data_IF_761722672183
#
_entry.id   IF_761722672183
#
_cell.length_a   1.000
_cell.length_b   1.000
_cell.length_c   1.000
_cell.angle_alpha   90.00
_cell.angle_beta   90.00
_cell.angle_gamma   90.00
#
_symmetry.space_group_name_H-M   'P 1'
#
loop_
_entity.id
_entity.type
_entity.pdbx_description
1 polymer ?
#
# COMPACT_ATOMS: atom_id res chain seq x y z
N UNK A 1 -13.25 23.30 -10.09
CA UNK A 1 -13.97 22.03 -9.91
C UNK A 1 -13.75 21.88 -8.19
N UNK A 2 -14.65 20.89 -7.31
CA UNK A 2 -14.78 20.98 -6.15
C UNK A 2 -13.16 19.95 -5.80
N UNK A 3 -12.72 20.28 -4.66
CA UNK A 3 -11.53 19.82 -4.32
C UNK A 3 -11.89 17.98 -3.95
N UNK A 4 -12.94 18.01 -3.42
CA UNK A 4 -13.43 16.40 -3.38
C UNK A 4 -13.59 15.82 -4.42
N UNK A 5 -13.96 16.53 -5.65
CA UNK A 5 -14.23 15.65 -6.71
C UNK A 5 -12.79 15.55 -7.43
N UNK A 6 -12.00 16.45 -7.34
CA UNK A 6 -11.04 16.07 -7.87
C UNK A 6 -9.62 15.35 -7.29
N UNK A 7 -10.20 14.78 -5.87
CA UNK A 7 -9.88 14.16 -4.90
C UNK A 7 -10.03 12.77 -5.52
N UNK A 8 -11.25 12.56 -5.67
CA UNK A 8 -12.45 10.93 -6.05
C UNK A 8 -12.00 10.65 -7.53
N UNK A 9 -11.74 11.89 -8.32
CA UNK A 9 -11.76 11.30 -9.83
C UNK A 9 -10.42 10.83 -9.99
N UNK A 10 -9.39 11.64 -8.98
CA UNK A 10 -7.75 11.43 -8.79
C UNK A 10 -7.68 9.65 -8.88
N UNK A 11 -8.10 9.51 -7.18
CA UNK A 11 -8.44 8.18 -6.90
C UNK A 11 -8.80 6.73 -7.63
N UNK A 12 -10.03 7.13 -8.41
CA UNK A 12 -11.14 6.21 -8.92
C UNK A 12 -10.09 5.98 -10.98
N UNK A 13 -9.40 7.16 -10.87
CA UNK A 13 -8.50 7.54 -12.38
C UNK A 13 -7.29 5.84 -11.95
N UNK A 14 -6.70 6.36 -10.79
CA UNK A 14 -5.62 5.41 -10.42
C UNK A 14 -5.80 4.61 -10.02
N UNK A 15 -6.94 3.79 -9.54
CA UNK A 15 -7.37 2.59 -9.48
C UNK A 15 -7.48 1.52 -10.65
N UNK A 16 -8.53 2.38 -11.33
CA UNK A 16 -8.67 2.15 -13.29
C UNK A 16 -7.38 1.67 -13.37
N UNK A 17 -6.66 2.76 -13.53
CA UNK A 17 -5.44 2.79 -14.56
C UNK A 17 -4.43 1.77 -14.61
N UNK A 18 -4.07 1.98 -12.80
CA UNK A 18 -2.87 0.72 -12.33
C UNK A 18 -3.65 -0.72 -12.05
N UNK A 19 -5.36 -0.75 -12.00
CA UNK A 19 -5.56 -2.21 -11.78
C UNK A 19 -5.58 -2.68 -13.37
N UNK A 20 -5.87 -1.98 -14.38
CA UNK A 20 -5.76 -2.64 -15.57
C UNK A 20 -3.74 -3.22 -16.25
N UNK A 21 -3.25 -1.77 -15.68
CA UNK A 21 -1.73 -2.45 -15.80
C UNK A 21 -1.29 -3.74 -14.86
N UNK A 22 -1.59 -3.91 -13.72
CA UNK A 22 -1.50 -4.66 -13.06
C UNK A 22 -2.27 -5.95 -13.32
N UNK A 23 -3.53 -5.89 -13.68
CA UNK A 23 -4.51 -7.23 -14.27
C UNK A 23 -3.38 -7.94 -15.45
N UNK A 24 -2.89 -6.41 -16.73
CA UNK A 24 -2.44 -7.22 -18.07
C UNK A 24 -0.59 -7.96 -17.77
N UNK A 25 -0.40 -6.85 -17.26
CA UNK A 25 1.33 -7.16 -17.30
C UNK A 25 1.87 -7.53 -15.87
N UNK A 26 2.01 -7.00 -14.46
CA UNK A 26 1.80 -7.78 -13.59
C UNK A 26 1.72 -9.18 -13.32
N UNK A 27 0.47 -9.15 -12.75
CA UNK A 27 -0.36 -10.60 -12.37
C UNK A 27 -0.38 -11.46 -13.05
N UNK A 28 -0.18 -11.54 -14.20
CA UNK A 28 0.23 -12.95 -15.41
C UNK A 28 1.57 -13.59 -14.74
N UNK A 29 2.91 -12.46 -14.48
CA UNK A 29 3.94 -12.90 -14.84
C UNK A 29 4.21 -13.16 -12.99
N UNK A 30 3.88 -12.40 -12.41
CA UNK A 30 3.60 -12.85 -10.79
C UNK A 30 3.33 -14.44 -10.56
N UNK A 31 2.30 -14.80 -11.29
CA UNK A 31 1.86 -16.63 -11.63
C UNK A 31 3.03 -17.50 -11.95
N UNK A 32 3.79 -17.16 -12.63
CA UNK A 32 4.47 -18.01 -13.04
C UNK A 32 6.01 -17.94 -12.31
N UNK A 33 6.24 -16.84 -10.96
CA UNK A 33 7.02 -17.61 -10.27
C UNK A 33 6.47 -18.08 -9.35
N UNK A 34 7.55 -18.54 -8.26
CA UNK A 34 7.82 -19.13 -7.07
C UNK A 34 7.13 -18.29 -6.00
N UNK A 35 6.08 -18.59 -5.18
CA UNK A 35 5.06 -17.82 -4.38
C UNK A 35 6.18 -16.69 -3.63
N UNK A 36 6.83 -17.41 -3.01
CA UNK A 36 7.99 -16.09 -2.10
C UNK A 36 8.48 -15.11 -2.95
N UNK A 37 8.86 -15.80 -4.24
CA UNK A 37 9.69 -14.36 -5.33
C UNK A 37 8.26 -13.38 -5.33
N UNK A 38 7.45 -14.08 -5.84
CA UNK A 38 5.92 -13.02 -6.39
C UNK A 38 5.80 -12.35 -4.67
N UNK A 39 5.73 -12.85 -3.57
CA UNK A 39 5.54 -11.81 -2.39
C UNK A 39 6.48 -11.06 -2.41
N UNK A 40 7.98 -11.24 -2.56
CA UNK A 40 9.12 -9.54 -2.62
C UNK A 40 9.03 -9.38 -3.42
N UNK A 41 8.69 -9.23 -4.55
CA UNK A 41 8.07 -8.66 -5.23
C UNK A 41 6.98 -7.50 -5.12
N UNK A 42 6.09 -7.54 -4.89
CA UNK A 42 4.71 -7.39 -4.39
C UNK A 42 5.10 -6.53 -2.80
N UNK A 43 5.60 -6.73 -1.78
CA UNK A 43 6.98 -6.17 -0.87
C UNK A 43 6.85 -5.10 -1.18
N UNK A 44 7.92 -4.92 -1.99
CA UNK A 44 8.73 -4.02 -2.17
C UNK A 44 8.51 -2.68 -2.34
N UNK A 45 7.56 -2.68 -2.87
CA UNK A 45 6.80 -0.77 -2.60
C UNK A 45 6.60 -0.19 -1.51
N UNK A 46 5.76 -1.30 -0.94
CA UNK A 46 5.59 -0.80 0.38
C UNK A 46 6.66 -0.50 1.31
N UNK A 47 7.93 -0.64 1.17
CA UNK A 47 9.67 -0.23 1.88
C UNK A 47 9.81 1.41 1.94
N UNK A 48 8.36 1.65 0.81
CA UNK A 48 8.82 3.11 0.23
C UNK A 48 7.20 3.73 1.02
N UNK A 49 7.05 3.15 1.49
CA UNK A 49 5.50 4.04 2.44
C UNK A 49 6.26 5.04 3.46
N UNK A 50 7.28 4.97 4.33
CA UNK A 50 8.07 6.09 4.87
C UNK A 50 7.41 7.75 3.85
N UNK A 51 7.11 7.46 2.87
CA UNK A 51 6.76 8.47 2.23
C UNK A 51 5.67 9.21 3.01
N UNK A 52 4.85 8.81 3.71
CA UNK A 52 3.81 8.93 4.83
C UNK A 52 4.32 10.26 5.74
N UNK A 53 5.49 9.84 6.03
CA UNK A 53 6.40 10.94 7.02
C UNK A 53 5.86 12.34 6.61
N UNK A 54 5.95 12.42 5.24
CA UNK A 54 5.23 13.81 4.90
C UNK A 54 4.34 14.55 5.11
N UNK A 55 3.70 13.77 5.75
CA UNK A 55 2.03 14.57 6.89
C UNK A 55 2.97 15.36 7.36
N UNK A 56 3.80 14.84 8.03
CA UNK A 56 4.49 15.35 9.57
C UNK A 56 5.31 17.11 8.82
N UNK A 57 5.56 17.07 7.86
CA UNK A 57 6.60 17.92 7.26
C UNK A 57 6.11 19.47 7.26
N UNK A 58 6.26 20.46 8.09
CA UNK A 58 5.72 21.64 7.62
C UNK A 58 6.30 22.02 5.98
N UNK A 59 5.50 22.43 5.60
CA UNK A 59 5.89 23.14 4.34
C UNK A 59 5.75 22.07 2.89
N UNK A 60 5.41 20.88 3.18
CA UNK A 60 4.98 19.86 2.55
C UNK A 60 3.76 19.75 2.34
N UNK A 61 3.11 19.42 3.51
CA UNK A 61 1.75 19.09 3.79
C UNK A 61 0.77 20.67 4.27
N UNK A 62 -0.38 20.99 3.69
CA UNK A 62 -1.16 22.12 4.01
C UNK A 62 -1.28 22.67 5.69
N UNK A 63 -1.22 23.61 5.69
CA UNK A 63 -0.87 24.55 6.83
C UNK A 63 -2.23 24.18 7.54
N UNK A 64 -3.51 23.43 7.42
CA UNK A 64 -4.78 23.38 7.74
C UNK A 64 -5.00 21.92 8.05
N UNK A 65 -4.19 21.03 8.16
CA UNK A 65 -4.10 19.74 8.08
C UNK A 65 -4.30 19.25 9.71
N UNK A 66 -5.30 18.62 10.22
CA UNK A 66 -5.76 18.22 11.27
C UNK A 66 -4.37 17.34 11.72
N UNK A 67 -3.64 17.45 13.20
CA UNK A 67 -2.73 16.43 13.59
C UNK A 67 -3.83 15.41 13.91
N UNK A 68 -4.87 14.81 14.27
CA UNK A 68 -5.81 14.06 14.47
C UNK A 68 -5.65 13.06 13.19
N UNK A 69 -5.49 13.71 11.35
CA UNK A 69 -5.38 12.97 10.42
C UNK A 69 -3.93 12.47 10.07
N UNK A 70 -3.09 13.66 10.20
CA UNK A 70 -1.22 13.64 9.92
C UNK A 70 -0.35 12.57 10.60
N UNK A 71 -0.77 12.38 11.81
CA UNK A 71 -0.57 11.23 12.85
C UNK A 71 -0.41 9.99 12.64
N UNK A 72 -1.95 9.60 12.31
CA UNK A 72 -2.07 7.97 12.02
C UNK A 72 -1.61 7.93 10.86
N UNK A 73 -2.01 8.46 9.56
CA UNK A 73 -1.21 8.20 8.16
C UNK A 73 -0.07 8.01 8.34
N UNK A 74 1.22 9.23 8.74
CA UNK A 74 2.46 9.13 9.28
C UNK A 74 2.98 7.46 9.93
N UNK A 75 2.34 7.74 10.73
CA UNK A 75 3.25 6.63 11.85
C UNK A 75 2.61 4.95 11.23
N UNK A 76 1.07 4.70 10.74
CA UNK A 76 1.08 3.92 10.14
C UNK A 76 1.96 3.32 9.05
N UNK A 77 1.78 4.26 7.91
CA UNK A 77 2.62 4.04 6.91
C UNK A 77 4.74 3.56 7.14
N UNK A 78 4.96 4.70 7.97
CA UNK A 78 6.31 4.10 8.52
C UNK A 78 6.51 3.06 9.56
N UNK A 79 4.95 2.15 10.24
CA UNK A 79 5.22 0.97 10.44
C UNK A 79 5.02 0.20 9.61
N UNK A 80 4.00 0.07 8.30
CA UNK A 80 4.21 -0.80 7.45
C UNK A 80 5.26 -0.69 6.53
N UNK A 81 5.58 0.22 6.50
CA UNK A 81 7.00 0.37 5.55
C UNK A 81 8.69 -0.32 6.59
N UNK A 82 8.11 -0.08 7.73
CA UNK A 82 9.72 -1.17 8.34
C UNK A 82 8.97 -2.74 8.12
N UNK A 83 7.82 -3.30 8.48
CA UNK A 83 7.28 -4.48 8.63
C UNK A 83 7.85 -4.45 6.94
N UNK A 84 7.59 -4.15 6.15
CA UNK A 84 8.02 -4.42 4.49
C UNK A 84 9.45 -4.88 4.14
N UNK A 85 10.32 -3.83 5.16
CA UNK A 85 12.03 -4.17 4.90
C UNK A 85 11.83 -5.14 5.80
N UNK A 86 11.54 -5.64 6.74
CA UNK A 86 11.78 -6.99 7.33
C UNK A 86 11.00 -8.10 6.37
N UNK A 87 9.86 -7.94 6.21
CA UNK A 87 9.22 -8.63 5.40
C UNK A 87 10.39 -9.29 4.02
N UNK A 88 11.17 -8.39 3.60
CA UNK A 88 11.76 -8.47 2.16
C UNK A 88 13.01 -9.10 3.08
N UNK A 89 13.91 -8.79 3.89
CA UNK A 89 14.75 -9.66 4.52
C UNK A 89 14.94 -10.99 4.96
N UNK A 90 13.18 -11.38 5.00
CA UNK A 90 12.61 -12.64 5.68
C UNK A 90 12.62 -13.67 4.22
N UNK A 91 11.86 -13.23 3.38
CA UNK A 91 11.67 -13.68 2.00
C UNK A 91 12.99 -14.12 1.62
N UNK A 92 13.91 -13.03 1.37
CA UNK A 92 15.29 -12.96 1.21
C UNK A 92 16.11 -14.52 1.52
N UNK A 93 16.09 -14.26 2.88
CA UNK A 93 16.91 -15.01 3.98
C UNK A 93 15.98 -16.45 3.82
N UNK A 94 15.00 -17.12 3.33
CA UNK A 94 13.70 -18.07 3.34
C UNK A 94 13.83 -18.47 4.64
N UNK A 95 12.93 -17.66 5.14
CA UNK A 95 13.14 -17.82 6.84
C UNK A 95 11.85 -18.36 7.14
N UNK A 96 11.65 -19.43 8.13
CA UNK A 96 10.55 -20.15 8.30
C UNK A 96 9.20 -19.01 8.81
N UNK A 97 10.05 -17.95 9.36
CA UNK A 97 8.61 -16.92 10.12
C UNK A 97 8.49 -15.40 8.69
N UNK A 98 8.98 -15.95 7.75
CA UNK A 98 8.82 -14.93 6.44
C UNK A 98 7.46 -14.69 6.40
N UNK A 99 6.54 -15.90 5.95
CA UNK A 99 5.11 -15.64 5.80
C UNK A 99 4.06 -14.86 6.87
N UNK A 100 4.82 -15.07 8.00
CA UNK A 100 4.27 -14.10 9.11
C UNK A 100 4.20 -13.05 9.20
N UNK A 101 5.30 -12.54 8.54
CA UNK A 101 5.41 -11.30 8.89
C UNK A 101 4.93 -10.58 7.78
N UNK A 102 4.88 -11.43 6.33
CA UNK A 102 4.09 -10.78 5.55
C UNK A 102 2.41 -10.81 5.55
N UNK A 103 2.31 -11.64 6.04
CA UNK A 103 0.51 -11.37 6.98
C UNK A 103 0.34 -10.38 7.80
N UNK A 104 1.13 -10.38 8.58
CA UNK A 104 1.25 -8.84 9.31
C UNK A 104 1.52 -7.39 8.94
N UNK A 105 2.32 -7.36 7.85
CA UNK A 105 2.49 -6.20 6.78
C UNK A 105 1.05 -6.29 6.18
N UNK A 106 0.70 -7.32 5.93
CA UNK A 106 -1.09 -7.08 4.73
C UNK A 106 -1.62 -6.74 5.33
N UNK A 107 -1.86 -7.31 6.41
CA UNK A 107 -3.20 -6.66 7.57
C UNK A 107 -3.18 -5.71 7.97
N UNK A 108 -2.13 -5.40 8.98
CA UNK A 108 -1.53 -3.72 9.03
C UNK A 108 -1.86 -2.78 8.14
N UNK A 109 -1.19 -2.76 7.05
CA UNK A 109 -1.30 -1.83 5.92
C UNK A 109 -2.46 -1.82 4.85
N UNK A 110 -3.07 -3.21 4.96
CA UNK A 110 -4.51 -2.73 4.49
C UNK A 110 -5.34 -2.24 5.31
N UNK A 111 -5.58 -2.00 6.59
CA UNK A 111 -5.90 -1.68 7.77
C UNK A 111 -6.27 0.06 7.80
N UNK A 112 -4.78 0.28 7.66
CA UNK A 112 -4.34 1.53 7.73
C UNK A 112 -4.72 2.38 6.77
N UNK A 113 -4.35 2.09 5.59
CA UNK A 113 -4.83 2.61 4.31
C UNK A 113 -6.10 2.80 4.49
N UNK A 114 -7.32 1.64 4.84
CA UNK A 114 -8.45 1.72 4.70
C UNK A 114 -8.85 2.92 5.78
N UNK A 115 -8.26 3.45 6.86
CA UNK A 115 -8.56 4.05 7.88
C UNK A 115 -8.30 5.43 7.40
N UNK A 116 -7.10 5.50 6.70
CA UNK A 116 -7.04 6.89 6.34
C UNK A 116 -7.50 7.59 5.19
N UNK A 117 -7.94 6.36 4.74
CA UNK A 117 -9.13 6.67 3.71
C UNK A 117 -10.55 7.19 4.46
N UNK A 118 -10.80 6.45 5.58
CA UNK A 118 -12.40 6.30 6.26
C UNK A 118 -12.32 8.01 7.13
N UNK A 119 -10.86 8.62 7.23
CA UNK A 119 -10.82 9.92 8.06
C UNK A 119 -10.42 10.42 6.88
N UNK A 120 -10.04 10.45 5.80
CA UNK A 120 -10.14 11.83 4.89
C UNK A 120 -11.19 12.16 4.20
N UNK A 121 -12.08 11.22 4.18
CA UNK A 121 -13.16 11.41 3.02
C UNK A 121 -14.40 11.54 4.55
N UNK A 122 -14.76 11.16 5.61
CA UNK A 122 -16.05 10.45 6.72
C UNK A 122 -15.68 11.10 7.83
N UNK A 123 -14.60 11.16 8.01
CA UNK A 123 -14.03 11.15 9.61
C UNK A 123 -14.10 12.98 9.92
N UNK A 124 -12.97 13.48 9.49
CA UNK A 124 -12.47 14.51 10.06
C UNK A 124 -12.47 15.95 8.85
N UNK A 125 -13.50 15.45 7.54
CA UNK A 125 -13.60 16.84 6.65
C UNK A 125 -12.97 17.84 6.10
N UNK A 126 -11.57 17.25 5.55
CA UNK A 126 -10.27 18.05 5.18
C UNK A 126 -10.50 19.14 4.90
N UNK A 127 -10.09 20.29 5.35
CA UNK A 127 -10.68 21.47 4.63
C UNK A 127 -9.48 21.39 2.84
N UNK A 128 -10.53 22.16 1.85
CA UNK A 128 -9.55 22.31 0.79
C UNK A 128 -8.20 22.91 0.77
N UNK A 129 -6.95 22.40 0.63
CA UNK A 129 -5.34 22.40 0.48
C UNK A 129 -4.71 22.03 1.47
N UNK A 130 -5.69 21.74 2.75
CA UNK A 130 -4.96 20.79 3.59
C UNK A 130 -3.83 19.44 3.42
N UNK A 131 -4.38 18.95 2.81
CA UNK A 131 -2.99 17.71 2.15
C UNK A 131 -2.11 18.63 1.26
N UNK A 132 -1.74 19.29 1.00
CA UNK A 132 -0.34 20.42 -0.06
C UNK A 132 0.13 19.42 -1.02
N UNK A 133 1.14 19.22 -1.01
CA UNK A 133 2.26 18.30 -1.78
C UNK A 133 1.52 16.90 -1.13
N UNK A 134 1.33 16.16 -0.23
CA UNK A 134 0.79 15.23 0.22
C UNK A 134 -0.20 14.63 -0.30
N UNK A 135 -0.81 15.30 -1.39
CA UNK A 135 -1.71 14.77 -2.37
C UNK A 135 -1.45 14.01 -2.66
N UNK A 136 -0.65 13.88 -3.45
CA UNK A 136 -0.44 12.72 -3.98
C UNK A 136 -0.17 11.13 -3.51
N UNK A 137 -0.41 11.52 -2.57
CA UNK A 137 0.34 10.35 -1.61
C UNK A 137 -1.39 9.34 -1.49
N UNK A 138 -2.83 9.76 -1.24
CA UNK A 138 -3.52 8.74 -1.51
C UNK A 138 -4.38 9.02 -2.60
N UNK A 139 -3.71 9.98 -3.59
CA UNK A 139 -4.67 9.78 -5.08
C UNK A 139 -3.40 9.07 -5.57
N UNK A 140 -2.24 8.95 -5.92
CA UNK A 140 -1.49 8.18 -6.60
C UNK A 140 -0.69 7.07 -6.32
N UNK A 141 -0.13 6.56 -5.05
CA UNK A 141 0.60 5.73 -4.30
C UNK A 141 -0.48 5.02 -3.65
N UNK A 142 -1.09 5.35 -2.25
CA UNK A 142 -2.10 4.18 -2.08
C UNK A 142 -3.21 3.42 -2.86
N UNK A 143 -3.65 3.93 -4.03
CA UNK A 143 -4.31 3.20 -4.85
C UNK A 143 -3.66 2.10 -5.54
N UNK A 144 -2.27 1.97 -5.82
CA UNK A 144 -1.26 1.10 -5.93
C UNK A 144 -0.90 0.02 -5.37
N UNK A 145 -1.18 0.17 -4.05
CA UNK A 145 -0.47 -0.26 -2.76
C UNK A 145 -1.60 -1.17 -1.98
N UNK A 146 -2.90 -0.68 -2.12
CA UNK A 146 -4.05 -1.48 -1.96
C UNK A 146 -4.76 -2.81 -3.05
N UNK A 147 -3.69 -2.12 -4.25
CA UNK A 147 -4.35 -3.74 -4.96
C UNK A 147 -2.52 -4.67 -5.21
N UNK A 148 -1.66 -3.76 -4.61
CA UNK A 148 -0.66 -5.18 -4.09
C UNK A 148 -1.05 -5.72 -2.68
N UNK A 149 -1.89 -5.31 -1.89
CA UNK A 149 -2.11 -5.57 -0.89
C UNK A 149 -3.16 -6.95 -1.21
N UNK A 150 -4.45 -5.99 -2.21
CA UNK A 150 -5.30 -7.61 -2.67
C UNK A 150 -4.39 -8.82 -2.77
N UNK A 151 -3.26 -8.59 -4.23
CA UNK A 151 -2.66 -9.45 -4.68
C UNK A 151 -1.74 -10.74 -3.65
N UNK A 152 -0.95 -9.92 -2.67
CA UNK A 152 -0.35 -10.61 -1.53
C UNK A 152 -1.61 -11.49 -0.97
N UNK A 153 -2.72 -11.01 -0.39
CA UNK A 153 -3.49 -11.77 0.34
C UNK A 153 -3.97 -12.75 -0.53
N UNK A 154 -4.60 -12.98 -2.00
CA UNK A 154 -4.64 -14.20 -2.94
C UNK A 154 -3.14 -14.97 -3.00
N UNK A 155 -1.78 -14.45 -2.68
CA UNK A 155 -1.07 -15.67 -2.74
C UNK A 155 -0.77 -16.40 -1.35
N UNK A 156 -0.84 -15.44 -0.33
CA UNK A 156 -0.94 -16.41 1.17
C UNK A 156 -2.18 -17.20 1.22
N UNK A 157 -3.01 -16.62 0.44
CA UNK A 157 -4.45 -18.14 0.69
C UNK A 157 -4.08 -19.20 -0.24
N UNK A 158 -3.77 -19.36 -1.13
CA UNK A 158 -3.31 -20.12 -2.30
C UNK A 158 -1.92 -21.35 -1.77
N UNK A 159 -2.35 -22.19 -1.40
CA UNK A 159 -1.80 -23.03 -0.85
C UNK A 159 -0.58 -23.19 -2.06
N UNK A 160 0.71 -23.86 -1.10
CA UNK A 160 2.23 -24.34 -1.82
C UNK A 160 1.51 -24.99 -3.59
N UNK A 161 2.04 -24.31 -4.57
CA UNK A 161 1.93 -25.04 -5.86
C UNK A 161 2.90 -26.40 -5.65
N UNK A 162 1.96 -27.72 -6.16
CA UNK A 162 2.34 -28.53 -6.15
C UNK A 162 3.25 -28.66 -7.92
N UNK A 163 4.61 -28.68 -7.49
CA UNK A 163 5.45 -28.82 -8.71
C UNK A 163 4.34 -30.13 -9.13
N UNK A 164 4.51 -30.20 -10.62
CA UNK A 164 4.51 -31.11 -10.97
C UNK A 164 5.41 -31.80 -11.02
N UNK A 165 5.92 -33.08 -10.66
CA UNK A 165 6.82 -33.85 -11.42
C UNK A 165 6.80 -34.02 -12.83
N UNK A 166 8.04 -33.35 -13.39
CA UNK A 166 7.84 -33.27 -14.95
C UNK A 166 8.81 -34.78 -14.91
N UNK A 167 8.29 -36.07 -15.30
CA UNK A 167 8.57 -37.40 -15.84
C UNK A 167 9.25 -37.11 -16.85
#
# INVERSE_FOLDING_TARGET
MDSKLTIGLSVVLCFVAFGRVFQLYIWPRLLDLPRDTALSILVAPHMFRFVGLSFLAPGVVGPTMAPACANPAAYGDLAAAVLAVIASFALTARARWALGVVWLLNLEGTIDLLFAYYQGVVGINLPPGSLGATFYIPTLIVPPLLVTHLAMFRLLLRGPRKVAEAI
#
